data_IF_276817357591
#
_entry.id   IF_276817357591
#
_cell.length_a   1.000
_cell.length_b   1.000
_cell.length_c   1.000
_cell.angle_alpha   90.00
_cell.angle_beta   90.00
_cell.angle_gamma   90.00
#
_symmetry.space_group_name_H-M   'P 1'
#
loop_
_entity.id
_entity.type
_entity.pdbx_description
1 polymer ?
#
# COMPACT_ATOMS: atom_id res chain seq x y z
N UNK A 1 -12.63 4.26 -6.87
CA UNK A 1 -10.96 3.67 -6.28
C UNK A 1 -10.13 3.72 -6.58
N UNK A 2 -9.13 4.23 -7.44
CA UNK A 2 -8.18 4.02 -8.13
C UNK A 2 -6.70 3.25 -7.48
N UNK A 3 -6.23 2.43 -7.83
CA UNK A 3 -4.80 1.27 -6.98
C UNK A 3 -4.24 2.34 -6.58
N UNK A 4 -3.64 3.92 -7.30
CA UNK A 4 -2.83 4.77 -6.54
C UNK A 4 -3.36 5.11 -5.35
N UNK A 5 -4.58 5.78 -5.30
CA UNK A 5 -5.34 5.88 -3.53
C UNK A 5 -5.09 4.63 -2.89
N UNK A 6 -5.45 3.80 -3.21
CA UNK A 6 -5.34 2.40 -2.37
C UNK A 6 -4.07 2.11 -1.98
N UNK A 7 -3.30 1.99 -2.86
CA UNK A 7 -1.67 2.36 -2.57
C UNK A 7 -1.18 3.55 -1.28
N UNK A 8 -1.93 4.52 -1.48
CA UNK A 8 -1.33 5.64 -0.70
C UNK A 8 -2.24 5.26 1.05
N UNK A 9 -3.38 4.58 0.79
CA UNK A 9 -4.05 4.33 2.27
C UNK A 9 -3.41 3.33 2.80
N UNK A 10 -2.64 2.07 2.22
CA UNK A 10 -1.83 1.18 2.91
C UNK A 10 -0.69 1.29 3.19
N UNK A 11 0.23 2.39 2.67
CA UNK A 11 1.16 3.13 2.91
C UNK A 11 0.93 3.87 4.32
N UNK A 12 -0.33 4.31 4.13
CA UNK A 12 -0.12 5.23 5.50
C UNK A 12 -0.22 4.46 6.87
N UNK A 13 -1.26 2.95 6.90
CA UNK A 13 -1.14 1.89 7.88
C UNK A 13 -0.18 2.00 9.22
N UNK A 14 1.12 1.80 8.62
CA UNK A 14 2.09 1.69 9.30
C UNK A 14 3.34 3.28 9.61
N UNK A 15 3.16 3.83 10.48
CA UNK A 15 4.71 4.94 10.17
C UNK A 15 6.50 4.26 9.69
N UNK A 16 7.24 5.36 9.13
CA UNK A 16 8.07 4.78 8.99
C UNK A 16 8.41 4.30 7.28
N UNK A 17 10.02 4.69 6.84
CA UNK A 17 9.94 4.66 5.53
C UNK A 17 10.44 3.45 5.49
N UNK A 18 10.93 2.41 5.91
CA UNK A 18 10.70 1.18 5.60
C UNK A 18 9.80 0.27 4.90
N UNK A 19 8.20 0.69 5.55
CA UNK A 19 7.18 0.26 4.97
C UNK A 19 6.33 0.97 3.96
N UNK A 20 6.76 2.57 4.14
CA UNK A 20 6.61 2.86 3.00
C UNK A 20 7.25 2.65 1.71
N UNK A 21 8.23 1.88 1.70
CA UNK A 21 9.25 1.79 0.78
C UNK A 21 8.90 0.14 0.17
N UNK A 22 8.58 -0.62 0.91
CA UNK A 22 7.92 -1.81 0.67
C UNK A 22 6.47 -1.76 0.01
N UNK A 23 5.49 -0.43 0.14
CA UNK A 23 4.42 -0.47 -0.34
C UNK A 23 4.81 0.00 -1.47
N UNK A 24 5.43 1.03 -2.15
CA UNK A 24 6.26 1.26 -3.24
C UNK A 24 6.06 0.03 -4.10
N UNK A 25 6.88 -0.32 -3.82
CA UNK A 25 7.53 -2.11 -4.19
C UNK A 25 6.47 -3.01 -4.75
N UNK A 26 5.21 -3.24 -3.99
CA UNK A 26 4.39 -3.88 -3.80
C UNK A 26 3.64 -3.94 -5.76
N UNK A 27 3.06 -5.35 -6.08
CA UNK A 27 2.15 -4.99 -6.84
C UNK A 27 0.73 -4.57 -6.99
N UNK A 28 -0.02 -4.51 -7.72
CA UNK A 28 -1.45 -4.38 -7.36
C UNK A 28 -2.06 -5.31 -6.96
N UNK A 29 -2.00 -6.15 -7.07
CA UNK A 29 -2.07 -7.38 -6.50
C UNK A 29 -2.09 -7.35 -4.68
N UNK A 30 -0.94 -6.97 -4.44
CA UNK A 30 -0.56 -7.53 -3.28
C UNK A 30 -1.29 -5.72 -2.69
N UNK A 31 -0.95 -5.01 -3.34
CA UNK A 31 -1.54 -3.65 -2.39
C UNK A 31 -3.29 -4.11 -2.23
N UNK A 32 -3.59 -4.77 -3.55
CA UNK A 32 -5.09 -4.82 -3.45
C UNK A 32 -5.95 -5.82 -1.90
N UNK A 33 -5.11 -7.18 -2.02
CA UNK A 33 -5.43 -8.05 -1.01
C UNK A 33 -5.09 -7.22 0.68
N UNK A 34 -3.74 -6.45 0.92
CA UNK A 34 -3.73 -5.77 2.37
C UNK A 34 -5.15 -4.52 2.46
N UNK A 35 -5.13 -4.52 1.19
CA UNK A 35 -6.31 -3.43 1.17
C UNK A 35 -7.61 -3.68 1.67
N UNK A 36 -8.15 -4.98 1.28
CA UNK A 36 -9.45 -5.82 1.45
C UNK A 36 -9.29 -6.58 3.00
N UNK A 37 -8.24 -6.32 3.37
CA UNK A 37 -8.34 -7.31 4.51
C UNK A 37 -8.82 -7.29 5.53
#
# INVERSE_FOLDING_TARGET
>A
MSIEQMRAEVANLYPGESWKRRVRDMSDAQIFAIYNK
#
